data_IF_947619232802
#
_entry.id   IF_947619232802
#
_cell.length_a   1.000
_cell.length_b   1.000
_cell.length_c   1.000
_cell.angle_alpha   90.00
_cell.angle_beta   90.00
_cell.angle_gamma   90.00
#
_symmetry.space_group_name_H-M   'P 1'
#
loop_
_entity.id
_entity.type
_entity.pdbx_description
1 polymer ?
#
# COMPACT_ATOMS: atom_id res chain seq x y z
N UNK A 1 12.14 -7.99 -23.57
CA UNK A 1 10.72 -8.32 -23.95
C UNK A 1 10.00 -6.92 -23.36
N UNK A 2 8.76 -6.66 -23.76
CA UNK A 2 8.10 -5.34 -23.35
C UNK A 2 7.25 -6.26 -21.86
N UNK A 3 7.08 -4.93 -20.67
CA UNK A 3 6.48 -5.53 -19.79
C UNK A 3 5.21 -5.58 -20.06
N UNK A 4 4.44 -6.34 -19.50
CA UNK A 4 2.74 -6.43 -19.62
C UNK A 4 2.30 -5.52 -18.64
N UNK A 5 0.86 -4.67 -19.07
CA UNK A 5 -0.02 -4.03 -18.36
C UNK A 5 -0.30 -4.55 -17.58
N UNK A 6 -0.30 -3.98 -15.97
CA UNK A 6 -1.21 -4.58 -15.04
C UNK A 6 -2.46 -4.64 -15.15
N UNK A 7 -3.77 -4.10 -16.02
CA UNK A 7 -4.82 -5.00 -16.20
C UNK A 7 -4.54 -6.44 -17.19
N UNK A 8 -3.72 -6.73 -17.67
CA UNK A 8 -3.52 -7.68 -18.66
C UNK A 8 -3.16 -9.08 -17.57
N UNK A 9 -2.16 -8.44 -16.46
CA UNK A 9 -1.74 -8.71 -15.25
C UNK A 9 -2.98 -9.57 -14.12
N UNK A 10 -3.65 -8.78 -14.03
CA UNK A 10 -4.64 -8.89 -12.76
C UNK A 10 -5.98 -9.67 -13.60
N UNK A 11 -6.24 -9.87 -15.08
CA UNK A 11 -6.62 -10.58 -16.06
C UNK A 11 -6.28 -12.12 -16.27
N UNK A 12 -4.62 -12.27 -15.98
CA UNK A 12 -4.21 -13.66 -15.92
C UNK A 12 -4.76 -14.30 -14.11
N UNK A 13 -4.39 -13.23 -12.96
CA UNK A 13 -4.59 -13.66 -12.03
C UNK A 13 -6.15 -14.30 -11.70
N UNK A 14 -7.06 -13.39 -12.54
CA UNK A 14 -8.98 -13.54 -12.31
C UNK A 14 -8.69 -14.97 -13.48
N UNK A 15 -8.10 -15.76 -14.41
CA UNK A 15 -8.48 -16.34 -14.99
C UNK A 15 -7.74 -17.67 -14.13
N UNK A 16 -7.05 -17.26 -13.25
CA UNK A 16 -6.15 -18.64 -12.38
C UNK A 16 -4.61 -18.73 -12.98
N UNK A 17 -4.22 -17.79 -13.88
CA UNK A 17 -2.99 -17.99 -14.36
C UNK A 17 -1.76 -17.26 -13.36
N UNK A 18 -0.66 -18.09 -13.79
CA UNK A 18 0.90 -17.62 -12.76
C UNK A 18 1.07 -16.03 -13.24
N UNK A 19 1.72 -15.68 -13.28
CA UNK A 19 2.27 -13.98 -13.49
C UNK A 19 3.88 -13.81 -12.78
N UNK A 20 4.42 -12.94 -13.11
CA UNK A 20 5.33 -12.50 -12.38
C UNK A 20 5.65 -11.30 -12.10
N UNK A 21 5.64 -10.50 -10.95
CA UNK A 21 5.63 -9.65 -10.26
C UNK A 21 7.50 -9.21 -10.11
N UNK A 22 8.18 -8.10 -10.40
CA UNK A 22 9.83 -7.92 -10.07
C UNK A 22 9.45 -6.61 -9.24
N UNK A 23 10.42 -6.39 -8.14
CA UNK A 23 10.01 -5.44 -7.18
C UNK A 23 11.13 -4.38 -7.80
N UNK A 24 11.31 -3.19 -7.10
CA UNK A 24 12.38 -2.12 -6.97
C UNK A 24 13.86 -2.60 -7.17
N UNK A 25 14.95 -2.48 -8.17
CA UNK A 25 15.86 -3.16 -7.90
C UNK A 25 16.85 -2.60 -7.08
N UNK A 26 16.39 -1.40 -5.95
CA UNK A 26 16.89 -0.91 -4.51
C UNK A 26 16.62 -1.68 -3.80
N UNK A 27 15.65 -2.47 -4.05
CA UNK A 27 14.61 -3.18 -2.80
C UNK A 27 14.99 -4.57 -2.78
N UNK A 28 14.78 -5.79 -3.28
CA UNK A 28 14.81 -7.07 -3.07
C UNK A 28 16.10 -7.58 -4.64
N UNK A 29 15.37 -6.82 -5.63
CA UNK A 29 15.90 -6.63 -7.33
C UNK A 29 15.46 -8.11 -8.00
N UNK A 30 14.04 -8.81 -7.18
CA UNK A 30 13.99 -10.29 -7.44
C UNK A 30 12.28 -10.27 -8.50
N UNK A 31 11.93 -11.41 -8.73
CA UNK A 31 11.20 -11.80 -9.72
C UNK A 31 10.43 -13.11 -8.85
N UNK A 32 9.04 -12.72 -8.12
CA UNK A 32 8.12 -13.64 -7.87
C UNK A 32 6.96 -14.13 -8.68
N UNK A 33 7.13 -16.00 -8.87
CA UNK A 33 5.96 -16.55 -9.82
C UNK A 33 5.15 -16.10 -8.44
N UNK A 34 3.65 -15.49 -8.71
CA UNK A 34 2.51 -15.18 -8.05
C UNK A 34 1.43 -15.73 -8.55
N UNK A 35 0.01 -16.92 -7.95
CA UNK A 35 -0.89 -17.29 -8.25
C UNK A 35 -1.91 -16.77 -7.35
N UNK A 36 -3.65 -16.67 -7.54
CA UNK A 36 -4.11 -16.47 -6.79
C UNK A 36 -4.24 -18.32 -6.02
N UNK A 37 -4.14 -17.75 -4.77
CA UNK A 37 -4.74 -18.97 -3.97
C UNK A 37 -5.48 -19.89 -3.86
N UNK A 38 -6.90 -19.09 -4.37
CA UNK A 38 -8.06 -19.79 -4.59
C UNK A 38 -8.16 -20.87 -6.22
N UNK A 39 -7.24 -20.28 -6.53
CA UNK A 39 -6.80 -21.01 -8.08
C UNK A 39 -5.76 -22.19 -8.42
N UNK A 40 -5.00 -21.75 -7.15
CA UNK A 40 -3.68 -22.72 -6.99
C UNK A 40 -4.40 -24.45 -7.13
N UNK A 41 -3.56 -24.97 -8.37
CA UNK A 41 -3.27 -26.48 -8.29
C UNK A 41 -2.28 -27.13 -8.40
N UNK A 42 -2.11 -28.49 -8.47
CA UNK A 42 -0.83 -29.03 -7.35
C UNK A 42 -0.04 -29.40 -8.82
N UNK A 43 -0.61 -29.06 -9.93
CA UNK A 43 0.69 -29.20 -11.53
C UNK A 43 1.27 -27.63 -11.07
N UNK A 44 0.65 -26.55 -10.79
CA UNK A 44 1.11 -24.96 -10.60
C UNK A 44 2.38 -25.02 -9.36
N UNK A 45 1.85 -25.83 -8.19
CA UNK A 45 2.84 -26.03 -7.12
C UNK A 45 4.02 -27.00 -7.31
N UNK A 46 3.90 -27.69 -8.53
CA UNK A 46 4.88 -28.88 -8.96
C UNK A 46 6.02 -27.79 -9.77
N UNK A 47 5.15 -26.98 -10.43
CA UNK A 47 5.67 -26.37 -11.62
C UNK A 47 6.84 -25.05 -10.74
N UNK A 48 5.85 -24.01 -9.71
CA UNK A 48 6.68 -23.38 -8.88
C UNK A 48 7.95 -23.66 -8.20
N UNK A 49 7.71 -25.25 -7.73
CA UNK A 49 9.18 -25.23 -6.84
C UNK A 49 10.33 -26.01 -7.63
N UNK A 50 9.78 -26.28 -9.09
CA UNK A 50 10.57 -27.04 -9.99
C UNK A 50 11.75 -25.69 -10.76
N UNK A 51 10.94 -24.82 -10.98
CA UNK A 51 11.18 -23.82 -12.09
C UNK A 51 11.89 -22.61 -11.47
N UNK A 52 10.91 -22.27 -10.32
CA UNK A 52 11.47 -21.22 -9.55
C UNK A 52 12.34 -21.35 -8.52
N UNK A 53 11.75 -22.64 -7.66
CA UNK A 53 12.87 -23.41 -6.79
C UNK A 53 13.00 -22.31 -5.01
N UNK A 54 12.45 -21.07 -4.92
CA UNK A 54 12.66 -20.95 -4.51
C UNK A 54 11.45 -21.18 -3.04
N UNK A 55 11.28 -20.15 -1.52
CA UNK A 55 10.26 -20.55 -0.60
C UNK A 55 8.79 -20.53 -1.25
N UNK A 56 7.93 -21.22 -1.52
CA UNK A 56 6.63 -21.67 -1.36
C UNK A 56 6.19 -20.99 -0.48
N UNK A 57 5.62 -19.58 -0.33
CA UNK A 57 4.88 -18.58 0.63
C UNK A 57 3.77 -18.47 0.38
N UNK A 58 2.57 -18.38 1.19
CA UNK A 58 0.96 -17.79 0.73
C UNK A 58 1.01 -16.56 1.61
N UNK A 59 1.28 -15.43 0.69
CA UNK A 59 0.46 -13.97 0.94
C UNK A 59 -1.21 -14.44 1.60
N UNK A 60 -1.58 -13.50 2.35
CA UNK A 60 -2.67 -13.77 3.12
C UNK A 60 -2.57 -12.32 4.52
N UNK A 61 -4.13 -11.65 4.11
CA UNK A 61 -4.17 -9.80 4.83
C UNK A 61 -4.21 -10.32 6.26
N UNK A 62 -4.45 -9.58 6.97
CA UNK A 62 -4.17 -9.36 8.33
C UNK A 62 -5.44 -10.14 8.97
N UNK A 63 -6.93 -9.66 8.38
CA UNK A 63 -8.16 -10.53 8.67
C UNK A 63 -7.47 -12.07 8.67
N UNK A 64 -7.22 -12.36 7.44
CA UNK A 64 -6.90 -13.83 7.36
C UNK A 64 -6.39 -14.51 8.18
N UNK A 65 -5.20 -14.21 8.70
CA UNK A 65 -4.15 -14.49 9.73
C UNK A 65 -5.18 -14.59 11.13
N UNK A 66 -5.84 -13.04 11.29
CA UNK A 66 -6.68 -13.53 12.68
C UNK A 66 -7.77 -14.35 12.79
N UNK A 67 -8.53 -14.64 11.60
CA UNK A 67 -9.46 -15.83 11.94
C UNK A 67 -8.94 -16.99 11.73
N UNK A 68 -7.54 -16.94 11.48
CA UNK A 68 -7.02 -18.61 11.71
C UNK A 68 -6.32 -18.83 12.74
N UNK A 69 -6.63 -17.70 13.55
CA UNK A 69 -5.13 -17.83 14.52
C UNK A 69 -4.41 -17.69 14.54
N UNK A 70 -3.23 -17.45 13.27
CA UNK A 70 -1.97 -17.83 13.00
C UNK A 70 -0.71 -16.26 13.73
N UNK A 71 -0.27 -16.80 14.84
CA UNK A 71 0.51 -15.58 15.14
C UNK A 71 2.10 -15.80 13.99
N UNK A 72 2.26 -14.60 14.49
CA UNK A 72 3.86 -14.46 13.44
C UNK A 72 4.57 -15.09 14.53
N UNK A 73 5.59 -16.19 13.78
CA UNK A 73 6.80 -17.03 14.13
C UNK A 73 7.79 -16.31 15.18
N UNK A 74 8.00 -14.91 14.88
CA UNK A 74 9.19 -14.28 15.95
C UNK A 74 8.05 -13.06 16.60
N UNK A 75 8.40 -12.77 17.77
CA UNK A 75 8.07 -11.82 17.93
C UNK A 75 8.48 -10.37 17.83
N UNK A 76 10.11 -10.64 17.60
CA UNK A 76 11.12 -9.51 17.31
C UNK A 76 11.27 -9.51 15.61
N UNK A 77 11.18 -8.95 14.89
CA UNK A 77 11.36 -9.20 13.19
C UNK A 77 12.59 -8.62 13.04
N UNK A 78 13.54 -9.10 13.29
CA UNK A 78 14.41 -8.28 12.58
C UNK A 78 15.11 -8.35 11.32
N UNK A 79 14.38 -8.94 10.48
CA UNK A 79 14.58 -8.51 8.91
C UNK A 79 14.12 -6.91 8.46
N UNK A 80 15.30 -6.90 7.39
CA UNK A 80 15.11 -5.90 6.75
C UNK A 80 13.84 -5.00 6.08
N UNK A 81 13.45 -5.91 6.10
CA UNK A 81 12.19 -5.78 4.71
C UNK A 81 10.88 -5.81 5.76
N UNK A 82 11.15 -6.47 7.08
CA UNK A 82 10.06 -6.61 7.72
C UNK A 82 9.01 -7.53 7.69
N UNK A 83 9.14 -8.80 7.26
CA UNK A 83 8.62 -9.62 6.51
C UNK A 83 7.99 -10.27 7.95
N UNK A 84 6.41 -10.67 7.27
CA UNK A 84 5.47 -10.82 8.66
C UNK A 84 5.49 -12.02 8.04
N UNK A 85 6.49 -13.25 8.76
CA UNK A 85 5.94 -14.48 8.55
C UNK A 85 5.52 -15.12 10.12
N UNK A 86 4.33 -15.44 9.40
CA UNK A 86 3.32 -16.27 10.68
C UNK A 86 3.95 -18.09 10.73
N UNK A 87 3.91 -18.88 12.02
CA UNK A 87 4.15 -19.81 12.05
C UNK A 87 3.53 -20.79 10.76
N UNK A 88 4.47 -22.07 10.24
CA UNK A 88 4.11 -22.49 9.18
C UNK A 88 2.88 -23.72 9.13
N UNK A 89 1.95 -23.58 8.18
CA UNK A 89 0.99 -24.76 8.08
C UNK A 89 0.65 -25.33 7.64
N UNK A 90 -0.41 -26.15 7.77
CA UNK A 90 -0.93 -27.61 6.95
C UNK A 90 -2.39 -27.94 7.26
N UNK A 91 -2.98 -28.35 5.86
CA UNK A 91 -4.14 -28.52 6.28
C UNK A 91 -4.33 -29.66 6.76
N UNK A 92 -5.76 -29.58 8.22
CA UNK A 92 -5.71 -30.11 9.45
C UNK A 92 -6.06 -32.05 8.36
N UNK A 93 -6.95 -31.60 7.27
CA UNK A 93 -7.33 -32.91 6.37
C UNK A 93 -6.97 -33.29 4.60
N UNK A 94 -7.64 -33.97 4.26
CA UNK A 94 -7.17 -34.30 2.87
C UNK A 94 -5.82 -34.20 2.47
N UNK A 95 -5.07 -34.35 3.25
CA UNK A 95 -3.13 -34.03 3.14
C UNK A 95 -2.59 -35.60 3.94
N UNK A 96 -1.37 -35.95 3.34
CA UNK A 96 -0.80 -36.63 4.19
C UNK A 96 0.44 -36.40 4.66
N UNK A 97 2.07 -36.43 4.28
CA UNK A 97 2.82 -36.05 5.03
C UNK A 97 2.97 -34.27 4.70
N UNK A 98 2.37 -33.70 3.88
CA UNK A 98 2.18 -32.09 3.70
C UNK A 98 3.29 -31.67 2.55
N UNK A 99 4.12 -32.04 2.41
CA UNK A 99 5.03 -31.94 1.40
C UNK A 99 5.06 -31.78 -0.30
N UNK A 100 4.13 -32.78 -0.32
CA UNK A 100 3.73 -32.76 -1.80
C UNK A 100 3.43 -31.87 -2.37
N UNK A 101 3.36 -31.62 -3.50
CA UNK A 101 2.55 -30.72 -4.88
C UNK A 101 0.94 -30.82 -4.55
N UNK A 102 0.63 -31.70 -3.95
CA UNK A 102 -0.97 -31.91 -3.96
C UNK A 102 -1.47 -31.37 -2.75
N UNK A 103 -0.75 -31.81 -1.13
CA UNK A 103 -0.60 -31.55 -0.23
C UNK A 103 -0.86 -29.83 0.07
N UNK A 104 0.33 -29.12 -0.76
CA UNK A 104 0.89 -27.86 -0.26
C UNK A 104 -0.39 -27.28 -0.99
N UNK A 105 -0.63 -27.95 -2.59
CA UNK A 105 -1.80 -27.17 -3.00
C UNK A 105 -3.25 -27.01 -2.16
N UNK A 106 -3.73 -28.24 -1.32
CA UNK A 106 -4.76 -28.16 -0.77
C UNK A 106 -4.59 -27.17 0.51
N UNK A 107 -3.24 -27.36 1.39
CA UNK A 107 -2.84 -26.53 2.29
C UNK A 107 -3.29 -24.82 2.05
N UNK A 108 -2.63 -24.49 0.60
CA UNK A 108 -3.04 -22.75 0.31
C UNK A 108 -4.53 -22.53 -0.16
N UNK A 109 -5.31 -23.78 -0.28
CA UNK A 109 -6.80 -23.99 -0.84
C UNK A 109 -7.43 -23.55 0.64
N UNK A 110 -7.29 -24.41 1.26
CA UNK A 110 -7.71 -24.51 2.38
C UNK A 110 -7.60 -23.36 3.13
N UNK A 111 -6.18 -22.34 3.42
CA UNK A 111 -6.26 -21.61 4.80
C UNK A 111 -6.85 -20.46 3.23
N UNK A 112 -7.22 -20.14 2.41
CA UNK A 112 -7.35 -19.35 1.49
C UNK A 112 -9.23 -19.19 1.83
N UNK A 113 -9.37 -20.01 1.94
CA UNK A 113 -11.27 -20.60 1.64
C UNK A 113 -11.75 -19.66 2.74
N UNK A 114 -12.95 -19.09 2.15
CA UNK A 114 -14.01 -17.49 2.93
C UNK A 114 -14.20 -18.18 3.90
N UNK A 115 -14.96 -19.37 3.92
CA UNK A 115 -15.46 -20.14 5.72
C UNK A 115 -14.20 -21.20 6.47
N UNK A 116 -12.62 -20.69 6.15
CA UNK A 116 -12.15 -21.46 6.88
C UNK A 116 -11.91 -20.98 8.08
N UNK A 117 -11.76 -22.15 9.26
CA UNK A 117 -11.56 -21.82 10.33
C UNK A 117 -10.47 -22.27 11.09
N UNK A 118 -9.79 -22.21 12.65
CA UNK A 118 -8.82 -22.36 12.81
C UNK A 118 -8.44 -23.63 12.80
N UNK A 119 -9.49 -24.66 13.05
CA UNK A 119 -9.41 -26.45 13.37
C UNK A 119 -9.27 -26.96 11.91
N UNK A 120 -9.30 -25.93 10.49
CA UNK A 120 -9.05 -26.67 8.93
C UNK A 120 -7.82 -26.44 9.04
N UNK A 121 -6.40 -26.13 9.82
CA UNK A 121 -5.23 -26.26 9.46
C UNK A 121 -4.76 -26.19 10.70
N UNK A 122 -3.62 -26.73 10.75
CA UNK A 122 -2.45 -27.53 12.02
C UNK A 122 -0.95 -26.20 11.78
N UNK A 123 -0.55 -26.43 12.76
CA UNK A 123 1.16 -26.13 12.60
C UNK A 123 1.69 -26.85 13.57
N UNK A 124 3.05 -27.07 13.06
CA UNK A 124 3.75 -26.78 11.86
C UNK A 124 3.22 -27.85 10.53
N UNK A 125 3.67 -26.74 9.73
CA UNK A 125 3.44 -27.34 8.38
C UNK A 125 4.40 -26.84 7.18
N UNK A 126 4.07 -27.22 5.90
CA UNK A 126 5.52 -27.03 4.83
C UNK A 126 4.55 -25.79 3.58
N UNK A 127 3.86 -25.11 4.61
CA UNK A 127 3.15 -23.77 3.93
C UNK A 127 4.05 -22.77 4.65
N UNK A 128 3.94 -21.49 4.48
CA UNK A 128 4.76 -20.17 5.49
C UNK A 128 3.97 -19.32 4.88
N UNK A 129 2.82 -18.80 5.31
CA UNK A 129 2.01 -17.85 5.63
C UNK A 129 2.59 -16.38 5.81
N UNK A 130 2.69 -15.35 5.07
CA UNK A 130 3.60 -13.57 4.83
C UNK A 130 2.29 -13.19 5.02
N UNK A 131 2.16 -12.69 6.41
CA UNK A 131 1.19 -11.32 6.62
C UNK A 131 1.40 -9.98 5.93
N UNK A 132 0.39 -9.73 4.66
CA UNK A 132 0.53 -8.18 3.84
C UNK A 132 -0.12 -7.08 5.07
N UNK A 133 0.52 -6.01 5.10
CA UNK A 133 0.04 -5.02 5.76
C UNK A 133 -0.70 -4.39 4.80
N UNK A 134 -1.85 -3.92 6.23
CA UNK A 134 -2.46 -3.20 5.89
C UNK A 134 -2.71 -2.09 4.48
N UNK A 135 -2.91 -1.41 3.39
CA UNK A 135 -3.16 -0.68 2.67
C UNK A 135 -2.57 -1.21 1.05
N UNK A 136 -1.93 -2.51 1.17
CA UNK A 136 -1.28 -3.47 0.45
C UNK A 136 0.32 -2.57 0.05
N UNK A 137 0.23 -2.37 -1.75
CA UNK A 137 1.70 -2.26 -2.01
C UNK A 137 1.53 -0.87 -1.61
N UNK A 138 0.61 0.27 -1.51
CA UNK A 138 1.00 1.56 -1.67
C UNK A 138 1.23 1.98 0.23
N UNK A 139 1.29 0.67 1.19
CA UNK A 139 1.83 1.31 2.40
C UNK A 139 3.65 0.49 2.16
N UNK A 140 3.46 -0.96 1.78
CA UNK A 140 4.94 -1.93 1.60
C UNK A 140 4.86 -2.04 0.33
N UNK A 141 5.77 -2.00 -0.69
CA UNK A 141 5.85 -2.19 -2.02
C UNK A 141 6.82 -3.60 -2.09
N UNK A 142 6.08 -4.48 -1.45
CA UNK A 142 6.37 -6.02 -1.40
C UNK A 142 5.87 -7.20 -2.16
N UNK A 143 6.76 -8.37 -2.78
CA UNK A 143 5.73 -9.30 -2.94
C UNK A 143 4.68 -9.88 -2.40
N UNK A 144 4.95 -9.67 -0.64
CA UNK A 144 3.59 -10.25 -0.11
C UNK A 144 2.43 -9.40 -0.19
N UNK A 145 2.82 -8.17 0.10
CA UNK A 145 1.25 -7.17 -0.81
C UNK A 145 0.62 -7.26 -2.35
N UNK A 146 1.82 -7.52 -2.85
CA UNK A 146 1.28 -7.58 -4.37
C UNK A 146 0.54 -8.25 -4.70
N UNK A 147 0.66 -9.77 -4.05
CA UNK A 147 0.04 -11.07 -4.10
C UNK A 147 -1.58 -11.00 -3.69
N UNK A 148 -2.06 -10.06 -2.40
CA UNK A 148 -2.96 -10.12 -1.63
C UNK A 148 -3.69 -8.99 -2.65
N UNK A 149 -3.16 -8.23 -3.15
CA UNK A 149 -3.58 -6.60 -4.17
C UNK A 149 -3.77 -7.03 -5.19
N UNK A 150 -3.35 -8.21 -6.15
CA UNK A 150 -3.58 -8.74 -7.70
C UNK A 150 -4.54 -9.35 -7.18
N UNK A 151 -5.07 -10.63 -6.11
CA UNK A 151 -6.12 -11.15 -5.89
C UNK A 151 -7.25 -10.33 -5.70
N UNK A 152 -7.48 -9.52 -5.15
CA UNK A 152 -8.20 -8.63 -4.98
C UNK A 152 -8.87 -7.91 -6.18
N UNK A 153 -7.93 -7.16 -6.88
CA UNK A 153 -8.19 -6.61 -7.89
C UNK A 153 -8.79 -7.43 -8.94
N UNK A 154 -8.34 -8.83 -8.63
CA UNK A 154 -8.65 -10.17 -10.08
C UNK A 154 -10.28 -10.20 -9.62
N UNK A 155 -10.71 -10.21 -8.35
CA UNK A 155 -12.43 -10.45 -7.78
C UNK A 155 -12.35 -11.79 -7.06
N UNK A 156 -10.85 -11.78 -6.54
CA UNK A 156 -10.76 -13.44 -5.71
C UNK A 156 -10.62 -13.25 -4.21
N UNK A 157 -10.68 -14.27 -3.50
CA UNK A 157 -10.28 -13.78 -2.14
C UNK A 157 -8.69 -13.11 -1.96
N UNK A 158 -8.29 -12.14 -1.00
CA UNK A 158 -6.97 -11.51 -1.46
C UNK A 158 -5.93 -12.51 -0.74
N UNK A 159 -5.35 -13.62 -0.84
CA UNK A 159 -4.57 -14.56 -0.38
C UNK A 159 -3.59 -15.15 -2.28
N UNK A 160 -2.39 -15.39 -2.19
CA UNK A 160 -1.81 -15.88 -3.46
C UNK A 160 -0.44 -16.70 -3.21
N UNK A 161 -0.10 -17.57 -3.62
CA UNK A 161 0.87 -18.46 -3.56
C UNK A 161 1.50 -17.55 -3.92
N UNK A 162 2.72 -17.26 -3.83
CA UNK A 162 4.33 -16.46 -4.19
C UNK A 162 5.45 -17.50 -4.16
N UNK A 163 6.73 -17.55 -4.66
CA UNK A 163 7.87 -18.55 -4.84
C UNK A 163 8.69 -17.04 -5.47
N UNK A 164 10.10 -17.31 -4.81
CA UNK A 164 11.20 -16.26 -6.03
C UNK A 164 11.49 -17.02 -7.00
N UNK A 165 12.36 -16.94 -8.16
CA UNK A 165 12.43 -17.16 -9.16
C UNK A 165 14.16 -17.25 -8.90
N UNK A 166 15.01 -18.54 -8.95
CA UNK A 166 16.16 -18.39 -8.78
C UNK A 166 16.60 -19.36 -10.34
N UNK A 167 17.83 -18.42 -10.48
CA UNK A 167 18.94 -19.57 -11.80
C UNK A 167 19.11 -20.60 -11.70
N UNK A 168 19.51 -21.44 -12.29
CA UNK A 168 20.26 -23.00 -12.55
C UNK A 168 20.91 -23.24 -11.62
N UNK A 169 21.96 -22.14 -11.22
CA UNK A 169 23.12 -21.88 -10.59
C UNK A 169 22.92 -21.94 -9.03
N UNK A 170 21.95 -21.23 -8.40
CA UNK A 170 20.97 -20.83 -7.30
C UNK A 170 21.13 -19.55 -7.00
N UNK A 171 21.50 -19.09 -7.96
CA UNK A 171 21.65 -17.32 -7.96
C UNK A 171 20.20 -16.86 -7.82
N UNK A 172 19.75 -15.64 -7.43
CA UNK A 172 18.13 -15.05 -7.78
C UNK A 172 18.30 -14.48 -9.37
N UNK A 173 17.16 -14.70 -10.06
CA UNK A 173 17.34 -14.56 -11.11
C UNK A 173 16.90 -12.78 -11.41
N UNK A 174 17.48 -11.97 -11.96
CA UNK A 174 17.27 -10.58 -12.21
C UNK A 174 16.61 -10.35 -13.36
N UNK A 175 16.00 -9.18 -13.85
CA UNK A 175 15.01 -8.53 -15.08
C UNK A 175 15.80 -9.78 -16.16
N UNK A 176 17.28 -9.87 -16.84
CA UNK A 176 17.17 -9.88 -17.74
C UNK A 176 17.08 -11.87 -17.63
N UNK A 177 17.17 -12.21 -16.78
CA UNK A 177 16.41 -13.22 -16.34
C UNK A 177 14.79 -14.28 -16.37
N UNK A 178 14.53 -13.11 -15.78
CA UNK A 178 13.18 -13.00 -15.79
C UNK A 178 12.16 -12.58 -16.89
N UNK A 179 12.67 -11.75 -17.43
CA UNK A 179 12.47 -11.83 -19.41
C UNK A 179 12.43 -13.18 -19.69
N UNK A 180 13.43 -13.58 -19.89
CA UNK A 180 13.84 -15.01 -20.80
C UNK A 180 13.00 -16.37 -20.18
N UNK A 181 13.14 -16.08 -18.46
CA UNK A 181 12.28 -17.23 -18.13
C UNK A 181 10.69 -16.77 -18.41
N UNK A 182 10.15 -16.13 -18.35
CA UNK A 182 8.81 -14.86 -18.67
C UNK A 182 8.72 -15.84 -20.13
N UNK A 183 9.21 -15.37 -21.07
CA UNK A 183 9.12 -16.07 -22.61
C UNK A 183 9.09 -16.67 -22.31
N UNK A 184 10.33 -17.98 -22.13
CA UNK A 184 10.25 -19.38 -22.35
C UNK A 184 8.89 -20.21 -21.67
N UNK A 185 8.15 -19.87 -20.72
CA UNK A 185 7.20 -20.13 -20.27
C UNK A 185 5.72 -19.63 -20.19
N UNK A 186 6.06 -18.58 -21.74
CA UNK A 186 4.90 -18.04 -21.33
C UNK A 186 3.80 -17.28 -20.58
N UNK A 187 4.52 -16.56 -19.49
CA UNK A 187 3.86 -16.13 -18.61
C UNK A 187 3.89 -14.68 -18.34
N UNK A 188 3.14 -13.47 -17.98
CA UNK A 188 2.97 -11.88 -18.49
C UNK A 188 4.18 -11.69 -17.23
N UNK A 189 4.70 -10.98 -17.23
CA UNK A 189 5.90 -10.07 -16.29
C UNK A 189 5.83 -8.62 -16.55
N UNK A 190 5.32 -8.53 -15.00
CA UNK A 190 4.93 -6.64 -14.53
C UNK A 190 5.74 -5.91 -13.39
N UNK A 191 5.55 -5.29 -13.15
CA UNK A 191 6.36 -4.60 -11.56
C UNK A 191 5.22 -4.37 -10.68
N UNK A 192 6.24 -4.48 -9.49
CA UNK A 192 5.28 -3.58 -8.57
C UNK A 192 4.51 -1.91 -8.30
N UNK A 193 6.12 -1.32 -9.55
CA UNK A 193 5.59 0.16 -9.74
C UNK A 193 4.45 0.57 -10.68
N UNK A 194 4.21 -0.33 -11.16
CA UNK A 194 3.15 -0.41 -12.24
C UNK A 194 1.83 -0.97 -11.48
N UNK A 195 1.83 -2.23 -10.89
CA UNK A 195 0.61 -2.14 -9.99
C UNK A 195 0.40 -0.66 -8.60
N UNK A 196 1.10 -0.16 -8.16
CA UNK A 196 1.27 0.68 -6.97
C UNK A 196 0.34 2.02 -8.01
N UNK A 197 1.23 2.42 -9.10
CA UNK A 197 0.54 2.94 -10.43
C UNK A 197 -0.53 3.18 -10.66
N UNK A 198 -1.51 1.95 -11.17
CA UNK A 198 -2.44 1.49 -11.56
C UNK A 198 -3.62 1.59 -10.62
N UNK A 199 -2.96 1.53 -9.01
CA UNK A 199 -3.67 1.54 -8.54
C UNK A 199 -4.38 2.76 -7.84
N UNK A 200 -3.29 4.24 -7.78
CA UNK A 200 -3.22 5.43 -7.81
C UNK A 200 -4.25 5.59 -8.33
N UNK A 201 -4.01 5.34 -9.99
CA UNK A 201 -5.14 6.07 -10.96
C UNK A 201 -6.84 5.03 -11.18
N UNK A 202 -6.71 4.30 -10.27
CA UNK A 202 -7.78 3.55 -10.37
C UNK A 202 -9.04 3.17 -9.36
N UNK A 203 -8.49 3.48 -8.51
CA UNK A 203 -9.27 2.99 -6.92
C UNK A 203 -9.18 4.59 -6.22
N UNK A 204 -10.63 5.17 -5.20
CA UNK A 204 -10.61 6.12 -4.63
C UNK A 204 -9.60 5.61 -3.46
N UNK A 205 -9.22 6.70 -3.09
CA UNK A 205 -8.34 6.34 -1.61
C UNK A 205 -8.67 7.40 -0.62
N UNK A 206 -8.98 8.70 -0.88
CA UNK A 206 -9.22 9.18 -0.26
C UNK A 206 -10.78 9.34 0.21
N UNK A 207 -11.37 9.85 1.14
CA UNK A 207 -12.75 9.56 1.14
C UNK A 207 -12.95 11.20 1.99
N UNK A 208 -13.54 11.89 1.50
CA UNK A 208 -13.57 13.77 2.41
C UNK A 208 -14.61 13.14 3.31
N UNK A 209 -14.19 13.17 4.82
CA UNK A 209 -15.25 13.31 6.16
C UNK A 209 -14.93 14.54 6.94
N UNK A 210 -14.89 15.77 6.44
CA UNK A 210 -15.01 17.35 6.77
C UNK A 210 -14.53 18.23 5.77
N UNK A 211 -15.32 19.27 5.71
CA UNK A 211 -14.58 20.56 5.10
C UNK A 211 -15.18 21.67 5.88
N UNK A 212 -14.01 22.63 6.48
CA UNK A 212 -14.01 23.93 6.97
C UNK A 212 -13.95 25.25 6.44
N UNK A 213 -14.65 25.99 6.67
CA UNK A 213 -13.89 27.32 6.21
C UNK A 213 -12.97 28.04 6.93
N UNK A 214 -11.76 27.97 7.08
CA UNK A 214 -10.88 28.99 7.49
C UNK A 214 -10.64 30.32 7.18
N UNK A 215 -10.39 31.69 8.29
CA UNK A 215 -9.87 32.74 8.01
C UNK A 215 -8.97 32.92 8.89
N UNK A 216 -7.91 32.81 7.84
CA UNK A 216 -7.17 33.28 7.98
C UNK A 216 -6.29 34.63 8.11
N UNK A 217 -5.35 35.57 8.73
CA UNK A 217 -4.98 37.09 8.51
C UNK A 217 -3.78 36.98 7.02
N UNK A 218 -4.53 35.76 6.37
CA UNK A 218 -3.45 35.92 4.58
C UNK A 218 -4.65 35.54 3.96
N UNK A 219 -6.45 35.70 4.42
CA UNK A 219 -7.57 35.41 3.99
C UNK A 219 -8.16 34.41 4.12
N UNK A 220 -8.85 33.77 3.34
CA UNK A 220 -10.22 32.62 3.47
C UNK A 220 -9.31 31.27 2.88
N UNK A 221 -9.17 30.36 3.49
CA UNK A 221 -8.61 29.13 3.00
C UNK A 221 -10.25 28.10 3.69
N UNK A 222 -10.35 26.83 2.93
CA UNK A 222 -10.86 26.17 3.35
C UNK A 222 -9.99 24.69 3.50
N UNK A 223 -10.37 24.36 4.58
CA UNK A 223 -9.50 22.98 5.20
C UNK A 223 -10.28 21.75 4.90
N UNK A 224 -9.64 20.77 4.28
CA UNK A 224 -10.61 19.37 3.70
C UNK A 224 -10.08 18.65 4.70
N UNK A 225 -10.57 17.67 5.41
CA UNK A 225 -10.28 16.38 6.04
C UNK A 225 -10.50 15.42 5.37
N UNK A 226 -9.86 14.38 4.71
CA UNK A 226 -10.54 13.06 3.66
C UNK A 226 -9.73 12.28 5.00
N UNK A 227 -10.21 10.93 5.19
CA UNK A 227 -9.66 9.38 5.46
C UNK A 227 -8.94 8.95 4.51
N UNK A 228 -7.64 8.18 4.88
CA UNK A 228 -6.82 7.77 3.47
C UNK A 228 -7.25 6.09 3.94
N UNK A 229 -8.16 5.70 2.64
CA UNK A 229 -8.93 4.35 3.17
C UNK A 229 -7.78 3.15 3.17
N UNK A 230 -6.40 3.34 2.48
CA UNK A 230 -5.37 2.47 2.68
C UNK A 230 -5.05 2.02 4.22
N UNK A 231 -4.82 2.71 5.07
CA UNK A 231 -4.60 2.84 6.59
C UNK A 231 -5.43 3.23 7.39
N UNK A 232 -7.03 4.08 7.18
CA UNK A 232 -7.38 4.88 8.13
C UNK A 232 -7.45 6.41 8.63
N UNK A 233 -5.88 6.79 8.26
CA UNK A 233 -4.91 7.77 8.56
C UNK A 233 -5.93 8.75 7.63
N UNK A 234 -5.68 10.31 9.04
CA UNK A 234 -6.49 11.16 8.12
C UNK A 234 -5.45 11.94 6.93
N UNK A 235 -5.92 12.32 6.16
CA UNK A 235 -5.00 13.38 5.28
C UNK A 235 -5.27 14.65 5.33
N UNK A 236 -4.66 15.84 5.22
CA UNK A 236 -5.61 17.36 5.36
C UNK A 236 -5.44 18.20 4.09
N UNK A 237 -6.12 18.75 3.62
CA UNK A 237 -5.53 19.86 2.87
C UNK A 237 -6.23 20.87 2.90
N UNK A 238 -5.33 22.46 2.47
CA UNK A 238 -5.82 23.39 2.60
C UNK A 238 -5.64 24.14 1.66
N UNK A 239 -6.92 24.94 1.40
CA UNK A 239 -7.19 25.26 -0.60
C UNK A 239 -7.85 26.62 -0.48
N UNK A 240 -6.95 27.25 -0.87
CA UNK A 240 -7.30 28.91 -1.53
C UNK A 240 -7.99 28.97 -2.85
N UNK A 241 -8.36 30.49 -3.62
CA UNK A 241 -9.00 30.79 -4.78
C UNK A 241 -9.81 29.42 -5.72
N UNK A 242 -9.38 29.50 -6.86
CA UNK A 242 -10.12 28.52 -7.37
C UNK A 242 -9.64 27.20 -7.34
N UNK A 243 -9.05 26.73 -6.57
CA UNK A 243 -8.42 25.28 -6.15
C UNK A 243 -9.12 24.41 -5.36
N UNK A 244 -10.30 25.55 -4.58
CA UNK A 244 -11.71 24.78 -4.22
C UNK A 244 -12.81 24.71 -4.54
N UNK A 245 -12.74 24.99 -6.01
CA UNK A 245 -13.74 24.61 -7.10
C UNK A 245 -13.60 23.06 -7.77
N UNK A 246 -12.18 22.50 -8.02
CA UNK A 246 -11.78 21.65 -8.33
C UNK A 246 -11.28 20.61 -7.79
N UNK A 247 -11.22 20.16 -6.41
CA UNK A 247 -11.21 19.12 -5.36
C UNK A 247 -12.42 18.23 -6.25
N UNK A 248 -13.35 18.37 -6.76
CA UNK A 248 -14.90 17.51 -6.83
C UNK A 248 -15.18 17.59 -7.94
N UNK A 249 -14.30 18.34 -9.09
CA UNK A 249 -15.01 18.35 -10.66
C UNK A 249 -14.98 17.37 -10.92
N UNK A 250 -14.09 16.70 -11.32
CA UNK A 250 -14.43 15.47 -12.48
C UNK A 250 -13.69 13.73 -12.00
N UNK A 251 -13.96 12.70 -11.23
CA UNK A 251 -13.78 11.62 -11.37
C UNK A 251 -12.23 11.22 -10.61
N UNK A 252 -11.31 12.06 -10.88
CA UNK A 252 -9.99 11.60 -10.86
C UNK A 252 -9.13 12.50 -10.20
N UNK A 253 -7.92 12.22 -9.32
CA UNK A 253 -7.27 13.81 -8.70
C UNK A 253 -6.66 14.18 -9.66
N UNK A 254 -6.78 14.94 -10.56
CA UNK A 254 -6.50 16.06 -11.39
C UNK A 254 -5.94 17.55 -10.97
N UNK A 255 -6.37 17.82 -9.77
CA UNK A 255 -6.06 18.96 -8.67
C UNK A 255 -4.46 19.37 -8.54
N UNK A 256 -4.33 18.00 -8.24
CA UNK A 256 -3.12 17.86 -7.22
C UNK A 256 -1.68 18.09 -7.70
N UNK A 257 -1.60 18.04 -9.49
CA UNK A 257 -0.93 18.09 -10.31
C UNK A 257 -0.37 19.21 -10.94
N UNK A 258 -1.61 20.15 -11.00
CA UNK A 258 -1.55 21.41 -11.46
C UNK A 258 -1.58 22.24 -10.81
N UNK A 259 -2.09 22.47 -9.42
CA UNK A 259 -1.40 23.43 -7.95
C UNK A 259 0.25 23.27 -7.83
N UNK A 260 0.86 24.20 -7.55
CA UNK A 260 2.24 24.20 -6.57
C UNK A 260 1.58 23.54 -5.48
N UNK A 261 1.93 22.04 -5.35
CA UNK A 261 1.85 21.98 -4.19
C UNK A 261 3.10 21.99 -3.02
N UNK A 262 2.81 22.62 -1.62
CA UNK A 262 4.12 22.06 -0.92
C UNK A 262 3.72 20.75 -0.25
N UNK A 263 4.20 19.82 -0.23
CA UNK A 263 4.08 18.59 0.60
C UNK A 263 5.10 18.69 1.77
N UNK A 264 4.50 18.21 3.24
CA UNK A 264 5.20 18.18 4.13
C UNK A 264 4.50 16.80 4.61
N UNK A 265 5.47 16.25 4.89
CA UNK A 265 5.17 14.53 5.97
C UNK A 265 5.41 14.65 7.02
N UNK A 266 4.32 14.74 8.07
CA UNK A 266 4.63 14.96 9.29
C UNK A 266 4.80 14.10 9.95
N UNK A 267 6.05 13.35 11.10
CA UNK A 267 6.00 12.04 11.92
C UNK A 267 5.63 12.23 13.38
N UNK A 268 5.99 13.63 13.70
CA UNK A 268 6.01 14.18 15.32
C UNK A 268 5.18 15.52 15.57
N UNK A 269 4.57 15.46 16.92
CA UNK A 269 4.02 16.81 17.73
C UNK A 269 4.84 18.03 17.13
N UNK A 270 5.88 18.08 17.36
CA UNK A 270 7.04 18.80 16.95
C UNK A 270 6.73 19.23 15.70
N UNK A 271 7.31 18.37 14.75
CA UNK A 271 6.92 18.22 13.44
C UNK A 271 5.86 19.37 12.93
N UNK A 272 4.74 19.42 13.74
CA UNK A 272 3.37 20.16 13.20
C UNK A 272 3.28 21.53 14.23
N UNK A 273 4.36 21.78 15.55
CA UNK A 273 4.53 23.20 15.79
C UNK A 273 5.96 23.81 14.92
N UNK A 274 6.91 23.30 14.29
CA UNK A 274 7.63 23.37 13.71
C UNK A 274 6.79 23.67 12.01
N UNK A 275 6.61 22.83 11.34
CA UNK A 275 5.40 23.11 10.22
C UNK A 275 4.35 24.65 10.33
N UNK A 276 4.15 24.22 11.48
CA UNK A 276 2.82 25.96 11.49
C UNK A 276 4.43 27.01 12.27
N UNK A 277 5.12 26.92 12.35
CA UNK A 277 6.56 27.66 11.91
C UNK A 277 6.65 28.72 10.82
N UNK A 278 7.03 29.29 10.32
CA UNK A 278 7.75 30.49 9.65
C UNK A 278 7.31 29.59 8.12
N UNK A 279 7.76 28.51 7.81
CA UNK A 279 7.60 27.86 5.94
C UNK A 279 5.79 28.08 6.37
N UNK A 280 5.28 27.24 6.59
CA UNK A 280 3.56 27.30 6.35
C UNK A 280 3.30 28.36 5.76
N UNK A 281 3.89 29.57 7.19
CA UNK A 281 3.14 31.07 7.08
C UNK A 281 4.19 31.74 5.58
N UNK A 282 5.01 31.48 5.46
CA UNK A 282 4.95 32.12 3.76
C UNK A 282 4.83 31.21 2.83
N UNK A 283 4.24 29.33 2.71
CA UNK A 283 3.41 29.10 2.09
C UNK A 283 1.94 29.81 2.11
N UNK A 284 0.98 30.08 3.26
CA UNK A 284 -0.03 30.54 3.03
C UNK A 284 0.17 32.04 2.73
N UNK A 285 1.32 32.61 3.29
CA UNK A 285 1.07 33.96 1.93
C UNK A 285 1.21 34.11 1.05
N UNK A 286 2.29 33.09 0.19
CA UNK A 286 2.35 32.58 -1.38
C UNK A 286 1.01 32.24 -1.76
N UNK A 287 0.17 31.36 -1.07
CA UNK A 287 -0.73 30.68 -1.59
C UNK A 287 -1.98 32.50 -1.58
N UNK A 288 -1.51 33.11 -0.76
CA UNK A 288 -2.80 34.09 -0.59
C UNK A 288 -2.97 35.21 -1.68
N UNK A 289 -1.67 35.39 -2.12
CA UNK A 289 -1.11 35.68 -3.42
C UNK A 289 -1.31 35.61 -4.65
N UNK A 290 -1.36 34.00 -4.93
CA UNK A 290 -1.79 33.32 -6.46
C UNK A 290 -3.47 33.11 -6.49
N UNK A 291 -3.89 33.19 -7.57
CA UNK A 291 -5.02 32.91 -8.08
C UNK A 291 -5.64 31.27 -7.87
N UNK A 292 -4.31 30.58 -7.99
CA UNK A 292 -4.21 29.01 -7.54
C UNK A 292 -3.63 28.50 -6.26
N UNK A 293 -4.01 28.24 -5.26
CA UNK A 293 -3.09 27.70 -4.24
C UNK A 293 -3.85 26.62 -3.30
N UNK A 294 -3.01 25.53 -3.00
CA UNK A 294 -3.05 24.09 -2.32
C UNK A 294 -2.02 23.70 -1.99
N UNK A 295 -2.06 23.79 -0.42
CA UNK A 295 -1.40 22.91 0.77
C UNK A 295 -1.87 21.46 1.28
N UNK A 296 -0.74 20.66 1.10
CA UNK A 296 -1.21 19.23 1.29
C UNK A 296 -0.48 18.63 2.67
N UNK A 297 -1.29 18.63 3.79
CA UNK A 297 -0.66 17.80 5.00
C UNK A 297 -1.22 16.48 5.20
N UNK A 298 -0.24 15.87 4.97
CA UNK A 298 -0.33 14.15 4.72
C UNK A 298 0.30 13.73 6.61
N UNK A 299 -0.55 13.54 7.34
CA UNK A 299 -0.60 12.97 8.64
C UNK A 299 -0.28 11.37 8.79
N UNK A 300 0.96 11.17 8.74
CA UNK A 300 1.45 9.43 8.96
C UNK A 300 1.18 8.81 10.16
N UNK A 301 0.49 9.34 11.47
CA UNK A 301 0.60 8.61 12.95
C UNK A 301 -0.57 8.31 12.79
N UNK A 302 -1.08 7.19 13.37
CA UNK A 302 -2.44 6.93 14.71
C UNK A 302 -1.94 8.01 15.73
N UNK A 303 -0.84 8.21 15.98
CA UNK A 303 -0.68 9.08 17.49
C UNK A 303 -1.45 10.10 17.44
N UNK A 304 -1.50 11.06 15.99
CA UNK A 304 -1.93 12.29 15.92
C UNK A 304 -3.64 12.18 16.19
N UNK A 305 -4.00 10.94 15.97
CA UNK A 305 -5.79 10.41 16.11
C UNK A 305 -6.27 11.04 17.91
N UNK A 306 -5.32 10.98 18.46
CA UNK A 306 -5.91 11.76 19.87
C UNK A 306 -5.47 12.93 20.12
N UNK A 307 -5.58 14.04 18.92
CA UNK A 307 -5.21 15.33 19.01
C UNK A 307 -6.00 15.65 17.24
N UNK A 308 -7.37 16.32 17.46
CA UNK A 308 -7.60 16.91 16.51
C UNK A 308 -7.17 18.46 15.52
N UNK A 309 -6.22 17.41 14.66
CA UNK A 309 -5.23 18.85 13.86
C UNK A 309 -6.55 19.94 13.54
N UNK A 310 -7.69 19.88 13.39
CA UNK A 310 -8.59 21.16 13.62
C UNK A 310 -8.48 21.91 14.73
N UNK A 311 -8.49 21.17 16.00
CA UNK A 311 -8.59 22.37 16.84
C UNK A 311 -7.16 22.73 17.30
N UNK A 312 -6.04 22.76 16.89
CA UNK A 312 -4.52 22.57 16.80
C UNK A 312 -4.54 23.79 15.33
N UNK A 313 -4.87 23.46 14.83
CA UNK A 313 -4.98 24.33 13.50
C UNK A 313 -5.66 25.99 14.06
N UNK A 314 -7.12 26.02 14.55
CA UNK A 314 -8.05 26.50 15.07
C UNK A 314 -7.01 27.45 16.46
N UNK A 315 -6.37 26.68 17.66
CA UNK A 315 -5.46 26.66 18.24
C UNK A 315 -4.15 27.97 18.12
N UNK A 316 -3.48 27.21 16.94
CA UNK A 316 -2.42 28.04 16.56
C UNK A 316 -3.08 29.69 15.81
N UNK A 317 -3.91 29.59 15.42
CA UNK A 317 -4.37 30.36 14.52
C UNK A 317 -4.94 31.81 15.71
N UNK A 318 -5.85 31.28 16.46
CA UNK A 318 -6.37 32.27 18.05
C UNK A 318 -4.89 32.39 18.73
N UNK A 319 -4.27 31.56 19.12
CA UNK A 319 -2.59 32.12 19.98
C UNK A 319 -2.19 32.86 19.47
N UNK A 320 -1.45 32.76 18.11
CA UNK A 320 -1.13 33.68 17.09
C UNK A 320 -1.84 35.06 16.67
N UNK A 321 -3.17 35.29 17.08
CA UNK A 321 -4.19 36.59 16.87
C UNK A 321 -3.20 37.60 17.11
N UNK A 322 -2.69 37.66 18.46
CA UNK A 322 -1.60 39.15 18.78
C UNK A 322 -0.52 39.69 18.10
N UNK A 323 0.42 38.04 17.54
CA UNK A 323 1.49 38.18 16.70
C UNK A 323 1.33 38.32 15.43
N UNK A 324 -0.13 37.87 14.86
CA UNK A 324 -0.88 38.22 13.15
C UNK A 324 -0.87 39.90 13.73
N UNK A 325 -1.74 40.39 14.04
CA UNK A 325 -2.13 42.28 13.97
C UNK A 325 -0.35 42.77 13.94
N UNK A 326 0.52 42.89 14.25
CA UNK A 326 1.62 42.82 14.09
C UNK A 326 2.40 42.63 12.46
N UNK A 327 2.03 41.85 12.14
CA UNK A 327 2.35 41.57 10.70
C UNK A 327 2.01 41.71 9.80
N UNK A 328 0.58 41.94 10.08
CA UNK A 328 -0.25 42.47 9.32
C UNK A 328 -0.37 44.13 9.05
N UNK A 329 0.17 44.87 9.95
CA UNK A 329 0.78 46.85 10.07
C UNK A 329 1.88 46.76 9.25
N UNK A 330 2.87 45.48 9.60
CA UNK A 330 4.50 46.07 8.61
C UNK A 330 3.95 45.88 7.63
N UNK A 331 3.03 45.02 6.94
CA UNK A 331 2.84 44.41 5.26
C UNK A 331 2.06 45.58 5.03
N UNK A 332 1.07 46.80 5.08
CA UNK A 332 0.69 47.48 4.87
C UNK A 332 1.44 48.79 4.73
N UNK A 333 2.73 48.75 5.28
CA UNK A 333 3.58 50.40 5.62
C UNK A 333 4.36 50.31 5.18
N UNK A 334 4.47 48.83 3.77
CA UNK A 334 5.80 49.18 2.46
C UNK A 334 5.13 49.23 1.31
#
# INVERSE_FOLDING_TARGET
>A
MQLSTTEAIINDIRSGKMVILMDDEKRENEGDLIVAAEKITPQMVNFMVKEARGLLCQTITAEIAERLELPLMTKTNGDKFTTNFTVSIEAAQGVTTGISAFDRAATITTAAAVKAQPQDIVSPGHIFPVVAQPGGVLHRPGHTEAGCDLARLAGLAPSCAIIEIMNPDGSMARRADLERFASQHDIKLGTIADLIRYRLEHEMLLELTEQLPLNTPFGQFDLYRFKYCPDDSDCYALLSGQARSHVFSDKRTDVFEKVPIESHTLQHELDWLSFCGGEVMQSLQRMSQSSQGGMVVISSSSSLSKFDIRDQVLRFLQQNAPAWQAISRSCHAA
#
